data_IF_389562248387
#
_entry.id   IF_389562248387
#
_cell.length_a   1.000
_cell.length_b   1.000
_cell.length_c   1.000
_cell.angle_alpha   90.00
_cell.angle_beta   90.00
_cell.angle_gamma   90.00
#
_symmetry.space_group_name_H-M   'P 1'
#
loop_
_entity.id
_entity.type
_entity.pdbx_description
1 polymer ?
#
# COMPACT_ATOMS: atom_id res chain seq x y z
N UNK A 1 -15.68 -13.41 2.29
CA UNK A 1 -15.69 -12.09 3.00
C UNK A 1 -15.25 -13.08 3.93
N UNK A 2 -14.44 -12.50 5.04
CA UNK A 2 -13.90 -12.98 6.19
C UNK A 2 -13.52 -11.85 7.37
N UNK A 3 -13.66 -11.70 8.19
CA UNK A 3 -13.16 -10.02 9.24
C UNK A 3 -12.74 -10.95 10.26
N UNK A 4 -11.71 -9.81 10.78
CA UNK A 4 -10.69 -10.02 12.15
C UNK A 4 -11.40 -9.06 13.03
N UNK A 5 -12.19 -9.63 13.71
CA UNK A 5 -12.62 -8.75 14.93
C UNK A 5 -11.65 -8.26 15.74
N UNK A 6 -11.41 -6.75 16.14
CA UNK A 6 -10.01 -6.33 16.60
C UNK A 6 -10.77 -5.35 17.90
N UNK A 7 -10.01 -5.46 19.23
CA UNK A 7 -10.44 -4.07 19.79
C UNK A 7 -10.76 -2.86 19.32
N UNK A 8 -10.00 -2.49 18.38
CA UNK A 8 -9.51 -1.37 17.54
C UNK A 8 -10.57 -0.82 16.04
N UNK A 9 -10.95 -2.12 15.79
CA UNK A 9 -12.29 -2.23 14.62
C UNK A 9 -11.64 -3.72 14.06
N UNK A 10 -12.84 -3.89 12.62
CA UNK A 10 -12.82 -4.90 12.19
C UNK A 10 -11.92 -4.41 10.81
N UNK A 11 -10.97 -5.78 10.37
CA UNK A 11 -10.63 -5.89 9.85
C UNK A 11 -10.94 -6.57 8.37
N UNK A 12 -11.23 -6.35 7.29
CA UNK A 12 -12.00 -7.22 6.21
C UNK A 12 -10.98 -7.61 5.10
N UNK A 13 -11.24 -9.03 5.05
CA UNK A 13 -10.34 -9.96 4.14
C UNK A 13 -10.60 -10.82 3.12
N UNK A 14 -10.12 -11.57 2.11
CA UNK A 14 -10.73 -12.39 1.38
C UNK A 14 -9.55 -13.36 1.09
N UNK A 15 -10.18 -14.80 1.55
CA UNK A 15 -8.90 -16.05 1.55
C UNK A 15 -9.63 -16.59 0.23
N UNK A 16 -8.35 -17.05 -0.81
CA UNK A 16 -8.35 -17.10 -1.68
C UNK A 16 -7.57 -18.78 -1.65
N UNK A 17 -7.87 -19.85 -1.32
CA UNK A 17 -6.67 -20.80 -1.66
C UNK A 17 -6.84 -21.46 0.01
N UNK A 18 -5.98 -22.63 0.41
CA UNK A 18 -5.84 -23.50 1.33
C UNK A 18 -4.52 -23.70 1.81
N UNK A 19 -3.60 -23.71 0.59
CA UNK A 19 -1.75 -24.09 1.04
C UNK A 19 -1.08 -23.55 1.96
N UNK A 20 -0.03 -23.68 1.91
CA UNK A 20 0.47 -23.76 3.00
C UNK A 20 1.69 -22.49 2.75
N UNK A 21 1.43 -21.55 1.47
CA UNK A 21 2.18 -20.57 1.13
C UNK A 21 1.39 -19.52 1.19
N UNK A 22 1.34 -18.39 2.87
CA UNK A 22 0.60 -17.42 2.61
C UNK A 22 1.29 -16.22 1.97
N UNK A 23 0.12 -15.74 1.53
CA UNK A 23 0.46 -13.99 0.74
C UNK A 23 -0.13 -13.30 1.17
N UNK A 24 0.02 -11.95 2.25
CA UNK A 24 -0.78 -10.54 2.72
C UNK A 24 -0.81 -9.50 1.41
N UNK A 25 -1.81 -9.68 0.96
CA UNK A 25 -2.25 -8.53 -0.58
C UNK A 25 -2.72 -7.11 -0.15
N UNK A 26 -1.99 -6.02 -0.19
CA UNK A 26 -2.36 -4.64 0.52
C UNK A 26 -2.52 -3.61 -0.76
N UNK A 27 -4.12 -3.46 -0.82
CA UNK A 27 -3.95 -1.71 -1.86
C UNK A 27 -3.42 -0.92 -1.31
N UNK A 28 -4.02 -0.26 -2.57
CA UNK A 28 -3.48 1.18 -2.65
C UNK A 28 -4.46 2.06 -1.95
N UNK A 29 -4.15 3.68 -1.61
CA UNK A 29 -5.03 4.40 -1.17
C UNK A 29 -6.61 4.63 -2.28
N UNK A 30 -7.72 4.50 -1.66
CA UNK A 30 -8.70 4.85 -2.21
C UNK A 30 -9.22 3.67 -3.13
N UNK A 31 -8.49 2.33 -3.11
CA UNK A 31 -8.85 1.15 -3.62
C UNK A 31 -9.99 0.06 -2.62
N UNK A 32 -9.84 -1.27 -2.81
CA UNK A 32 -10.34 -2.33 -2.07
C UNK A 32 -9.72 -3.61 -2.49
N UNK A 33 -9.75 -4.57 -1.83
CA UNK A 33 -9.48 -6.18 -2.25
C UNK A 33 -9.72 -6.47 -3.13
N UNK A 34 -10.69 -5.87 -4.22
CA UNK A 34 -11.26 -6.10 -5.94
C UNK A 34 -9.99 -5.99 -6.85
N UNK A 35 -8.95 -4.75 -6.41
CA UNK A 35 -7.78 -4.30 -6.88
C UNK A 35 -6.89 -5.63 -6.89
N UNK A 36 -6.87 -6.55 -6.44
CA UNK A 36 -6.44 -7.66 -6.57
C UNK A 36 -6.68 -9.02 -7.83
N UNK A 37 -7.68 -8.80 -8.20
CA UNK A 37 -8.55 -9.84 -8.74
C UNK A 37 -7.49 -10.36 -10.18
N UNK A 38 -6.94 -9.62 -10.35
CA UNK A 38 -5.88 -10.19 -11.62
C UNK A 38 -4.79 -11.05 -10.90
N UNK A 39 -4.34 -10.72 -10.15
CA UNK A 39 -3.11 -11.95 -9.12
C UNK A 39 -4.03 -12.77 -8.33
N UNK A 40 -5.33 -13.13 -8.49
CA UNK A 40 -5.73 -14.42 -8.24
C UNK A 40 -6.00 -15.63 -9.18
N UNK A 41 -6.22 -14.99 -10.03
CA UNK A 41 -5.54 -16.75 -11.49
C UNK A 41 -3.92 -17.23 -10.95
N UNK A 42 -3.19 -16.09 -10.73
CA UNK A 42 -1.77 -16.20 -10.35
C UNK A 42 -1.57 -17.35 -9.59
N UNK A 43 -2.60 -17.81 -8.57
CA UNK A 43 -2.26 -18.57 -7.49
C UNK A 43 -1.93 -20.43 -7.93
N UNK A 44 -1.18 -20.39 -7.59
CA UNK A 44 -0.88 -21.72 -7.28
C UNK A 44 -1.68 -22.46 -6.32
N UNK A 45 -1.52 -24.04 -6.67
CA UNK A 45 -2.44 -24.73 -5.75
C UNK A 45 -1.74 -24.74 -4.08
N UNK A 46 -0.61 -24.52 -4.17
CA UNK A 46 0.24 -24.21 -2.51
C UNK A 46 0.02 -23.11 -2.04
N UNK A 47 -0.58 -22.13 -2.60
CA UNK A 47 -0.49 -20.60 -2.13
C UNK A 47 -2.18 -20.60 -1.45
N UNK A 48 -1.99 -19.57 -0.91
CA UNK A 48 -3.05 -19.11 0.04
C UNK A 48 -2.69 -17.27 -0.31
N UNK A 49 -3.58 -16.92 -0.80
CA UNK A 49 -3.98 -15.13 -0.68
C UNK A 49 -4.62 -14.92 0.46
N UNK A 50 -4.52 -14.15 1.57
CA UNK A 50 -4.96 -13.20 1.67
C UNK A 50 -5.26 -11.91 1.57
N UNK A 51 -6.58 -10.97 1.06
CA UNK A 51 -6.47 -10.33 0.27
C UNK A 51 -6.88 -8.77 1.28
N UNK A 52 -6.48 -8.09 1.62
CA UNK A 52 -7.18 -7.19 2.93
C UNK A 52 -8.11 -5.98 2.28
N UNK A 53 -8.77 -5.60 2.84
CA UNK A 53 -9.25 -4.04 2.76
C UNK A 53 -8.63 -3.27 4.01
N UNK A 54 -7.67 -2.26 3.72
CA UNK A 54 -7.36 -1.58 4.87
C UNK A 54 -8.29 -1.05 5.33
N UNK A 55 -7.93 -0.23 6.64
CA UNK A 55 -9.10 -0.09 7.44
C UNK A 55 -9.54 1.52 6.62
N UNK A 56 -10.58 2.29 6.96
CA UNK A 56 -11.51 3.24 6.12
C UNK A 56 -11.62 2.65 4.64
N UNK A 57 -11.58 1.57 4.00
CA UNK A 57 -11.49 1.02 2.72
C UNK A 57 -12.47 -0.13 2.72
N UNK A 58 -13.02 -0.85 2.03
CA UNK A 58 -13.83 -1.22 1.54
C UNK A 58 -15.01 -1.81 2.80
N UNK A 59 -14.69 -2.83 3.14
CA UNK A 59 -15.70 -3.91 4.18
C UNK A 59 -14.91 -3.70 5.67
N UNK A 60 -13.88 -2.56 5.65
CA UNK A 60 -13.02 -2.66 6.94
C UNK A 60 -13.65 -1.26 7.83
N UNK A 61 -13.61 -1.45 8.76
CA UNK A 61 -13.84 -0.01 9.80
C UNK A 61 -13.06 -0.18 11.28
N UNK A 62 -12.80 1.24 11.35
CA UNK A 62 -11.72 1.44 12.53
C UNK A 62 -12.96 2.40 13.88
N UNK A 63 -12.68 2.00 14.87
CA UNK A 63 -13.67 2.21 15.65
C UNK A 63 -13.71 4.07 16.23
N UNK A 64 -12.52 3.96 16.37
CA UNK A 64 -12.34 5.85 16.66
C UNK A 64 -11.33 6.63 15.85
N UNK A 65 -11.57 7.51 15.77
CA UNK A 65 -10.92 9.00 14.69
C UNK A 65 -9.21 8.89 16.10
N UNK A 66 -9.70 9.12 17.31
CA UNK A 66 -9.20 9.50 18.13
C UNK A 66 -7.69 8.51 18.67
N UNK A 67 -8.53 7.28 18.67
CA UNK A 67 -7.50 6.17 18.44
C UNK A 67 -6.38 6.05 16.91
N UNK A 68 -4.93 6.35 17.26
CA UNK A 68 -3.93 6.06 15.87
C UNK A 68 -3.90 4.93 15.65
N UNK A 69 -3.34 4.26 14.80
CA UNK A 69 -2.97 3.03 14.31
C UNK A 69 -1.18 3.46 14.62
N UNK A 70 -1.13 2.54 15.37
CA UNK A 70 0.50 2.60 15.82
C UNK A 70 1.21 1.18 15.22
N UNK A 71 2.50 1.46 15.12
CA UNK A 71 2.94 -0.22 14.85
C UNK A 71 2.54 -1.41 15.90
N UNK A 72 2.80 -0.69 17.39
CA UNK A 72 2.20 -1.85 18.20
C UNK A 72 0.93 -2.53 18.19
N UNK A 73 -0.02 -1.52 17.14
CA UNK A 73 -1.31 -1.98 17.26
C UNK A 73 -1.43 -2.30 15.91
N UNK A 74 -0.53 -2.63 14.96
CA UNK A 74 -0.62 -3.34 13.47
C UNK A 74 0.08 -4.03 14.12
N UNK A 75 1.04 -4.77 14.98
CA UNK A 75 1.68 -5.72 15.05
C UNK A 75 0.67 -7.00 16.12
N UNK A 76 -0.13 -5.64 16.71
CA UNK A 76 -1.60 -7.13 17.47
C UNK A 76 -2.49 -7.37 16.60
N UNK A 77 -2.74 -6.90 15.83
CA UNK A 77 -3.39 -6.88 14.27
C UNK A 77 -2.89 -8.40 13.89
N UNK A 78 -1.47 -8.30 13.30
CA UNK A 78 -1.13 -9.34 12.19
C UNK A 78 -0.70 -10.37 13.17
N UNK A 79 -0.56 -10.35 14.81
CA UNK A 79 -0.40 -11.71 15.48
C UNK A 79 -1.68 -12.78 15.66
N UNK A 80 -2.78 -12.02 15.84
CA UNK A 80 -4.41 -12.09 15.69
C UNK A 80 -4.64 -12.80 14.48
N UNK A 81 -4.32 -12.25 13.49
CA UNK A 81 -4.63 -12.70 11.96
C UNK A 81 -4.06 -14.10 11.78
N UNK A 82 -2.18 -14.15 12.17
CA UNK A 82 -1.80 -15.54 12.24
C UNK A 82 -2.31 -16.40 13.08
N UNK A 83 -2.55 -16.39 14.05
CA UNK A 83 -3.33 -17.18 14.71
C UNK A 83 -4.88 -17.48 14.34
N UNK A 84 -5.36 -16.89 13.46
CA UNK A 84 -6.72 -17.17 13.57
C UNK A 84 -6.36 -17.91 12.06
N UNK A 85 -5.69 -17.45 11.37
CA UNK A 85 -5.61 -18.15 9.70
C UNK A 85 -4.53 -19.54 9.66
N UNK A 86 -4.29 -19.69 10.94
CA UNK A 86 -3.06 -20.61 11.43
C UNK A 86 -1.59 -20.90 10.25
N UNK A 87 -0.85 -19.80 10.04
CA UNK A 87 0.64 -19.39 9.74
C UNK A 87 1.10 -18.55 10.60
N UNK A 88 2.65 -19.35 10.36
CA UNK A 88 3.63 -18.38 10.91
C UNK A 88 4.78 -17.73 10.00
N UNK A 89 4.68 -17.97 8.25
CA UNK A 89 5.91 -17.33 7.45
C UNK A 89 4.88 -17.53 6.42
N UNK A 90 4.93 -16.07 5.43
CA UNK A 90 4.12 -15.21 5.01
C UNK A 90 5.20 -14.31 3.96
N UNK A 91 4.29 -14.32 2.51
CA UNK A 91 4.92 -13.17 1.76
C UNK A 91 4.06 -11.63 1.77
N UNK A 92 4.77 -10.80 1.62
CA UNK A 92 4.33 -9.31 1.28
C UNK A 92 4.13 -9.05 -0.01
N UNK A 93 2.49 -8.68 -0.47
CA UNK A 93 2.53 -7.92 -1.59
C UNK A 93 1.49 -6.56 -1.51
N UNK A 94 2.11 -5.30 -1.78
CA UNK A 94 1.73 -4.15 -1.56
C UNK A 94 1.80 -3.03 -2.48
N UNK A 95 0.67 -2.82 -3.43
CA UNK A 95 1.08 -1.06 -4.21
C UNK A 95 0.55 -0.12 -3.54
N UNK A 96 1.32 0.85 -3.59
CA UNK A 96 1.62 2.25 -3.35
C UNK A 96 1.18 2.07 -1.56
N UNK A 97 0.08 3.04 -0.98
CA UNK A 97 -0.36 3.01 0.25
C UNK A 97 -0.36 1.07 1.02
N UNK A 98 -0.56 0.42 0.46
CA UNK A 98 -0.42 -1.13 0.62
C UNK A 98 0.95 -1.59 1.08
N UNK A 99 1.99 -0.58 -0.74
CA UNK A 99 3.66 -1.03 -0.45
C UNK A 99 4.08 -0.25 1.26
N UNK A 100 3.70 1.05 1.17
CA UNK A 100 3.69 1.04 2.87
C UNK A 100 3.60 0.08 4.40
N UNK A 101 2.33 -0.16 4.50
CA UNK A 101 1.73 -1.62 5.33
C UNK A 101 2.60 -2.92 4.94
N UNK A 102 3.14 -2.99 4.08
CA UNK A 102 4.49 -4.24 3.57
C UNK A 102 5.71 -4.10 3.83
N UNK A 103 6.00 -2.72 3.75
CA UNK A 103 7.22 -2.50 4.30
C UNK A 103 7.32 -2.70 6.21
N UNK A 104 6.05 -2.10 6.61
CA UNK A 104 5.75 -2.04 8.23
C UNK A 104 5.53 -3.01 8.75
N UNK A 105 5.15 -4.36 8.19
CA UNK A 105 4.95 -5.61 8.58
C UNK A 105 6.23 -5.88 8.08
N UNK A 106 7.24 -5.95 7.26
CA UNK A 106 8.30 -6.66 6.95
C UNK A 106 8.88 -5.95 8.77
N UNK A 107 9.52 -4.61 8.84
CA UNK A 107 9.75 -4.20 9.92
C UNK A 107 9.53 -4.84 11.02
N UNK A 108 8.37 -5.48 11.32
CA UNK A 108 7.62 -5.76 12.48
C UNK A 108 7.70 -7.39 12.64
N UNK A 109 8.19 -8.11 11.37
CA UNK A 109 8.04 -9.29 11.47
C UNK A 109 9.16 -9.97 10.18
N UNK A 110 10.84 -9.33 10.33
CA UNK A 110 11.65 -9.62 9.59
C UNK A 110 12.39 -10.85 9.06
N UNK A 111 11.46 -12.18 10.45
CA UNK A 111 12.37 -13.07 10.18
C UNK A 111 10.76 -14.13 10.05
N UNK A 112 9.71 -13.92 9.55
CA UNK A 112 8.88 -14.45 9.22
C UNK A 112 8.48 -14.39 7.96
N UNK A 113 8.59 -13.17 6.95
CA UNK A 113 8.60 -12.35 5.64
C UNK A 113 9.53 -13.24 4.86
N UNK A 114 8.80 -14.20 4.12
CA UNK A 114 9.37 -15.32 2.99
C UNK A 114 9.80 -14.29 1.61
N UNK A 115 9.01 -13.21 1.26
CA UNK A 115 9.45 -12.07 0.21
C UNK A 115 8.74 -11.37 -0.07
N UNK A 116 9.07 -9.98 -0.40
CA UNK A 116 8.38 -8.86 -1.18
C UNK A 116 8.31 -8.48 -2.40
N UNK A 117 6.69 -8.51 -2.95
CA UNK A 117 6.43 -7.92 -3.99
C UNK A 117 5.70 -6.53 -3.64
N UNK A 118 6.57 -5.54 -4.07
CA UNK A 118 6.27 -3.62 -3.83
C UNK A 118 5.81 -3.03 -5.04
N UNK A 119 4.82 -2.91 -5.17
CA UNK A 119 4.37 -2.15 -7.08
C UNK A 119 4.30 -0.09 -6.44
N UNK A 120 5.11 0.37 -6.93
CA UNK A 120 5.55 1.54 -6.43
C UNK A 120 4.89 2.04 -5.23
N UNK A 121 5.70 1.21 -3.91
CA UNK A 121 5.41 1.40 -2.52
C UNK A 121 5.66 2.75 -2.47
N UNK A 122 4.43 3.33 -1.54
CA UNK A 122 4.09 4.36 -0.64
C UNK A 122 5.79 4.12 0.73
N UNK A 123 5.74 4.89 1.49
CA UNK A 123 7.16 5.00 2.44
C UNK A 123 8.50 5.13 2.51
N UNK A 124 8.47 4.75 1.27
CA UNK A 124 10.11 5.04 1.06
C UNK A 124 10.59 6.37 0.62
N UNK A 125 9.91 7.23 -0.11
CA UNK A 125 9.97 8.50 -0.01
C UNK A 125 8.58 9.27 0.42
N UNK A 126 9.05 10.26 1.73
CA UNK A 126 7.74 11.13 2.58
C UNK A 126 7.29 12.18 1.42
N UNK A 127 6.15 11.58 1.05
CA UNK A 127 5.95 12.67 -0.11
C UNK A 127 5.53 13.78 -0.03
N UNK A 128 4.28 14.32 -0.70
CA UNK A 128 4.06 15.98 -0.61
C UNK A 128 3.06 15.45 0.33
N UNK A 129 1.96 14.84 0.46
CA UNK A 129 0.87 14.05 1.00
C UNK A 129 1.06 13.84 2.33
N UNK A 130 2.24 13.37 2.84
CA UNK A 130 3.07 12.71 4.09
C UNK A 130 2.64 14.23 5.12
N UNK A 131 3.77 15.01 4.20
CA UNK A 131 3.90 16.42 4.53
C UNK A 131 2.89 17.06 5.03
N UNK A 132 2.44 17.45 4.05
CA UNK A 132 0.64 18.01 4.04
C UNK A 132 0.03 17.52 5.54
N UNK A 133 -0.24 16.05 5.28
CA UNK A 133 -0.95 15.70 6.41
C UNK A 133 -0.29 15.46 7.89
N UNK A 134 1.08 16.15 7.74
CA UNK A 134 1.85 16.09 9.64
C UNK A 134 1.86 16.90 10.01
N UNK A 135 1.78 18.23 9.14
CA UNK A 135 1.93 19.85 9.51
C UNK A 135 1.22 19.86 10.66
N UNK A 136 1.65 20.24 12.20
CA UNK A 136 1.01 20.66 12.90
C UNK A 136 -0.10 21.68 13.33
N UNK A 137 -1.44 21.27 14.01
CA UNK A 137 -2.16 21.99 14.38
C UNK A 137 -3.02 23.12 14.17
N UNK A 138 -2.63 23.95 13.26
CA UNK A 138 -3.51 24.97 11.96
C UNK A 138 -3.79 23.95 11.12
N UNK A 139 -2.88 23.92 10.20
CA UNK A 139 -3.10 22.56 8.65
C UNK A 139 -3.85 21.62 9.06
N UNK A 140 -3.90 20.59 10.24
CA UNK A 140 -5.15 19.84 10.50
C UNK A 140 -6.56 20.14 10.76
N UNK A 141 -6.55 21.63 10.87
CA UNK A 141 -8.16 22.08 11.15
C UNK A 141 -8.26 23.24 9.46
N UNK A 142 -7.56 23.50 8.59
CA UNK A 142 -7.46 24.34 7.46
C UNK A 142 -7.78 23.10 6.49
N UNK A 143 -6.95 21.73 6.73
CA UNK A 143 -7.35 20.52 6.27
C UNK A 143 -8.99 19.55 6.34
N UNK A 144 -9.62 19.74 7.75
CA UNK A 144 -10.80 19.38 7.82
C UNK A 144 -12.02 20.23 7.66
N UNK A 145 -11.47 21.92 7.69
CA UNK A 145 -12.31 22.63 6.66
C UNK A 145 -12.29 22.44 5.47
N UNK A 146 -11.06 21.83 4.97
CA UNK A 146 -11.01 21.61 3.12
C UNK A 146 -12.17 20.37 3.29
N UNK A 147 -12.27 19.22 3.86
CA UNK A 147 -12.85 17.98 3.97
C UNK A 147 -14.42 18.59 3.46
N UNK A 148 -14.94 19.19 4.36
CA UNK A 148 -16.16 20.08 4.99
C UNK A 148 -16.72 21.25 3.68
N UNK A 149 -15.59 22.25 3.25
CA UNK A 149 -15.67 23.59 2.38
C UNK A 149 -14.98 23.29 0.99
N UNK A 150 -15.25 21.85 0.09
CA UNK A 150 -14.40 21.84 -0.93
C UNK A 150 -14.36 23.13 -2.10
N UNK A 151 -15.10 23.46 -1.98
CA UNK A 151 -15.55 24.42 -2.96
C UNK A 151 -14.48 25.08 -2.91
N UNK A 152 -13.97 26.07 -1.97
CA UNK A 152 -12.81 27.04 -1.99
C UNK A 152 -11.40 26.29 -2.40
N UNK A 153 -11.21 25.72 -1.76
CA UNK A 153 -10.29 24.83 -1.87
C UNK A 153 -9.99 24.09 -3.52
N UNK A 154 -11.07 23.60 -4.37
CA UNK A 154 -10.33 23.40 -5.62
C UNK A 154 -10.32 24.36 -6.67
N UNK A 155 -10.93 25.88 -6.25
CA UNK A 155 -10.53 27.26 -6.45
C UNK A 155 -9.46 27.52 -6.54
N UNK A 156 -8.94 27.36 -4.99
CA UNK A 156 -7.41 27.57 -4.96
C UNK A 156 -6.50 26.75 -5.67
N UNK A 157 -6.74 25.36 -5.80
CA UNK A 157 -5.77 24.43 -6.38
C UNK A 157 -5.84 24.64 -8.27
N UNK A 158 -7.25 25.11 -8.63
CA UNK A 158 -7.59 25.20 -9.77
C UNK A 158 -6.33 26.80 -10.19
N UNK A 159 -6.28 27.60 -9.73
CA UNK A 159 -5.38 28.76 -9.26
C UNK A 159 -3.91 28.58 -9.62
N UNK A 160 -3.56 27.81 -8.32
CA UNK A 160 -1.78 27.24 -8.34
C UNK A 160 -1.72 26.34 -9.19
N UNK A 161 -2.65 25.80 -9.62
CA UNK A 161 -2.35 25.05 -11.48
C UNK A 161 -1.88 25.72 -12.40
N UNK A 162 -2.97 26.78 -12.44
CA UNK A 162 -2.64 27.86 -13.77
C UNK A 162 -1.20 28.33 -13.92
N UNK A 163 -1.02 28.92 -12.44
CA UNK A 163 0.07 29.55 -12.07
C UNK A 163 1.64 28.47 -12.54
N UNK A 164 1.37 27.55 -12.62
CA UNK A 164 2.56 26.43 -13.32
C UNK A 164 3.11 25.71 -11.20
N UNK A 165 2.36 26.10 -10.41
CA UNK A 165 2.80 25.48 -8.88
C UNK A 165 2.96 24.02 -8.86
N UNK A 166 1.25 23.66 -9.46
CA UNK A 166 0.90 21.63 -9.16
C UNK A 166 1.14 21.57 -10.48
N UNK A 167 1.38 20.20 -10.24
CA UNK A 167 1.79 19.08 -11.29
C UNK A 167 -0.05 18.76 -11.87
N UNK A 168 -0.71 18.59 -12.93
CA UNK A 168 -1.61 18.42 -13.66
C UNK A 168 -2.16 17.20 -13.01
N UNK A 169 -1.36 16.28 -12.93
CA UNK A 169 -1.39 14.99 -12.56
C UNK A 169 -1.70 14.77 -11.13
N UNK A 170 -1.50 15.55 -9.95
CA UNK A 170 -1.84 15.94 -8.97
C UNK A 170 -3.06 16.31 -8.86
N UNK A 171 -2.98 17.28 -9.52
CA UNK A 171 -4.52 17.60 -9.43
C UNK A 171 -5.43 16.40 -10.09
N UNK A 172 -5.52 15.92 -11.12
CA UNK A 172 -6.54 14.87 -11.23
C UNK A 172 -6.20 14.15 -10.16
N UNK A 173 -5.41 13.53 -9.82
CA UNK A 173 -5.45 12.50 -8.10
C UNK A 173 -6.44 13.43 -7.19
N UNK A 174 -5.89 14.19 -7.25
CA UNK A 174 -6.87 15.17 -5.77
C UNK A 174 -8.47 15.20 -6.39
N UNK A 175 -8.82 15.54 -7.05
CA UNK A 175 -10.01 15.82 -7.71
C UNK A 175 -10.82 13.88 -7.78
N UNK A 176 -9.92 13.20 -8.01
CA UNK A 176 -10.48 11.91 -8.39
C UNK A 176 -10.83 11.37 -6.67
N UNK A 177 -9.86 11.72 -5.73
CA UNK A 177 -10.08 10.97 -4.62
C UNK A 177 -10.57 11.87 -3.81
N UNK A 178 -11.63 13.49 -3.95
CA UNK A 178 -12.32 14.05 -3.25
C UNK A 178 -13.20 14.56 -3.80
N UNK A 179 -13.58 14.01 -5.18
CA UNK A 179 -15.56 14.06 -5.31
C UNK A 179 -16.27 14.24 -4.44
N UNK A 180 -16.97 13.31 -3.72
CA UNK A 180 -18.01 13.50 -2.92
C UNK A 180 -17.62 13.35 -0.94
N UNK A 181 -18.39 13.52 0.10
CA UNK A 181 -18.13 13.65 1.04
C UNK A 181 -17.54 12.60 1.90
N UNK A 182 -17.79 11.70 1.10
CA UNK A 182 -17.43 10.34 2.19
C UNK A 182 -16.17 9.89 1.41
N UNK A 183 -15.71 10.41 0.08
CA UNK A 183 -14.02 10.32 -0.04
C UNK A 183 -13.14 11.40 0.36
N UNK A 184 -13.75 12.44 0.92
CA UNK A 184 -13.17 13.57 1.69
C UNK A 184 -12.71 12.75 2.85
N UNK A 185 -14.03 12.71 3.92
CA UNK A 185 -14.21 12.14 4.80
C UNK A 185 -12.90 10.65 4.71
N UNK A 186 -12.71 9.88 3.66
CA UNK A 186 -11.91 8.99 3.95
C UNK A 186 -10.90 9.20 3.69
N UNK A 187 -9.87 10.32 3.45
CA UNK A 187 -8.79 10.98 2.89
C UNK A 187 -8.46 11.03 4.63
N UNK A 188 -9.44 12.48 5.37
CA UNK A 188 -9.34 13.29 6.14
C UNK A 188 -9.20 12.23 7.64
N UNK A 189 -9.62 10.69 7.34
CA UNK A 189 -9.50 9.71 8.33
C UNK A 189 -8.40 8.92 8.31
N UNK A 190 -8.21 8.79 7.15
CA UNK A 190 -6.77 7.55 6.52
C UNK A 190 -5.60 8.40 6.94
N UNK A 191 -5.33 9.21 6.68
CA UNK A 191 -4.44 10.24 6.89
C UNK A 191 -4.29 10.32 8.26
N UNK A 192 -5.38 10.54 9.17
CA UNK A 192 -4.63 11.22 10.61
C UNK A 192 -4.88 9.80 11.21
N UNK A 193 -5.15 8.71 11.01
CA UNK A 193 -5.49 8.05 12.15
C UNK A 193 -4.21 7.15 11.75
N UNK A 194 -3.67 6.81 9.95
CA UNK A 194 -2.36 6.44 9.75
C UNK A 194 -0.70 7.29 9.97
N UNK A 195 -1.19 8.16 10.66
CA UNK A 195 0.17 9.27 10.64
C UNK A 195 1.12 8.98 11.47
N UNK A 196 0.99 7.44 12.57
CA UNK A 196 2.32 7.33 13.09
C UNK A 196 2.87 6.42 12.74
N UNK A 197 1.94 5.74 11.44
CA UNK A 197 2.99 4.39 10.77
C UNK A 197 3.78 4.69 9.51
N UNK A 198 5.03 5.03 10.07
CA UNK A 198 6.22 5.51 9.29
C UNK A 198 7.32 4.31 9.48
N UNK A 199 7.46 3.54 8.07
CA UNK A 199 8.60 2.56 8.38
C UNK A 199 10.29 3.03 8.27
N UNK A 200 10.57 2.51 9.40
CA UNK A 200 12.15 2.46 9.36
C UNK A 200 13.21 2.00 8.51
N UNK A 201 12.68 2.63 7.54
CA UNK A 201 14.09 2.45 6.02
C UNK A 201 15.18 1.86 6.24
N UNK A 202 16.15 2.60 7.56
CA UNK A 202 17.42 1.96 7.97
C UNK A 202 17.20 0.38 8.39
N UNK A 203 16.58 0.11 9.32
CA UNK A 203 16.53 -0.66 10.38
C UNK A 203 15.61 -1.80 8.70
N UNK A 204 14.75 -1.50 8.56
CA UNK A 204 14.19 -2.45 6.94
C UNK A 204 15.61 -2.61 5.95
N UNK A 205 16.01 -1.98 5.50
CA UNK A 205 16.77 -2.10 4.49
C UNK A 205 18.31 -2.87 5.50
N UNK A 206 18.66 -2.74 6.57
CA UNK A 206 19.56 -3.97 7.39
C UNK A 206 18.98 -5.23 7.04
N UNK A 207 17.11 -5.13 7.78
CA UNK A 207 17.11 -6.52 8.06
C UNK A 207 17.13 -7.12 6.68
N UNK A 208 16.66 -6.86 5.51
CA UNK A 208 16.83 -7.44 4.10
C UNK A 208 17.90 -7.74 4.19
N UNK A 209 19.17 -7.39 4.30
CA UNK A 209 20.42 -7.81 3.89
C UNK A 209 20.60 -8.59 4.51
N UNK A 210 20.94 -8.87 5.93
CA UNK A 210 21.13 -9.34 7.18
C UNK A 210 20.20 -11.09 6.55
N UNK A 211 18.99 -10.75 6.17
CA UNK A 211 18.24 -11.78 5.81
C UNK A 211 18.28 -12.50 4.78
N UNK A 212 18.74 -11.67 3.66
CA UNK A 212 18.75 -11.99 1.99
C UNK A 212 17.67 -12.25 1.56
N UNK A 213 16.51 -11.71 2.68
CA UNK A 213 14.88 -11.90 1.41
C UNK A 213 15.15 -11.15 0.27
N UNK A 214 14.26 -12.05 -0.49
CA UNK A 214 13.88 -11.81 -1.64
C UNK A 214 12.75 -10.35 -1.99
N UNK A 215 13.36 -9.70 -2.78
CA UNK A 215 12.25 -8.60 -2.75
C UNK A 215 12.70 -7.79 -4.47
N UNK A 216 11.30 -7.85 -4.47
CA UNK A 216 11.18 -7.29 -6.54
C UNK A 216 10.26 -5.74 -5.89
N UNK A 217 10.69 -4.94 -6.57
CA UNK A 217 10.43 -3.60 -6.67
C UNK A 217 9.83 -3.33 -7.93
N UNK A 218 8.13 -3.08 -8.14
CA UNK A 218 7.88 -2.86 -9.94
C UNK A 218 7.66 -1.14 -9.61
N UNK A 219 7.66 -0.44 -10.81
CA UNK A 219 7.18 0.93 -11.31
C UNK A 219 6.93 0.67 -12.21
N UNK A 220 6.15 2.13 -13.00
CA UNK A 220 5.55 2.17 -14.09
C UNK A 220 6.29 3.29 -14.69
N UNK A 221 6.42 3.17 -15.77
CA UNK A 221 7.56 4.41 -16.53
C UNK A 221 6.93 5.52 -16.83
N UNK A 222 5.42 5.81 -16.69
CA UNK A 222 4.61 6.84 -16.47
C UNK A 222 3.80 7.11 -15.28
N UNK A 223 4.08 6.44 -14.38
CA UNK A 223 4.02 7.18 -12.94
C UNK A 223 4.44 8.30 -12.61
N UNK A 224 3.85 9.26 -12.67
CA UNK A 224 4.15 10.78 -11.96
C UNK A 224 4.11 10.92 -10.38
N UNK A 225 3.61 9.44 -9.74
CA UNK A 225 3.30 9.58 -8.40
C UNK A 225 4.36 9.35 -7.68
N UNK A 226 4.67 7.75 -7.84
CA UNK A 226 6.05 6.86 -7.31
C UNK A 226 6.83 6.83 -8.42
N UNK A 227 8.15 8.05 -8.76
CA UNK A 227 9.01 7.60 -9.89
C UNK A 227 9.85 6.40 -9.33
N UNK A 228 10.41 6.37 -10.66
CA UNK A 228 11.41 5.27 -10.70
C UNK A 228 12.44 5.78 -9.43
N UNK A 229 13.31 6.99 -10.10
CA UNK A 229 14.03 7.61 -9.17
C UNK A 229 13.89 8.04 -7.69
N UNK A 230 12.54 8.09 -7.65
CA UNK A 230 12.17 8.53 -5.78
C UNK A 230 12.50 6.80 -5.37
N UNK A 231 13.13 5.91 -5.65
CA UNK A 231 12.77 4.37 -5.37
C UNK A 231 14.53 4.47 -5.38
N UNK A 232 15.14 4.80 -6.01
CA UNK A 232 16.73 4.94 -6.43
C UNK A 232 17.63 4.68 -4.88
N UNK A 233 17.19 5.44 -4.19
CA UNK A 233 18.16 5.74 -3.15
C UNK A 233 17.31 4.59 -2.30
N UNK A 234 16.54 3.91 -1.93
CA UNK A 234 16.06 2.65 -1.52
C UNK A 234 16.93 1.12 -2.58
N UNK A 235 16.50 1.40 -3.60
CA UNK A 235 16.92 0.19 -3.93
C UNK A 235 18.82 -0.06 -4.10
N UNK A 236 19.25 0.97 -4.61
CA UNK A 236 20.81 1.29 -4.35
C UNK A 236 21.49 0.41 -3.25
N UNK A 237 20.58 0.38 -1.82
CA UNK A 237 21.31 0.18 -0.72
C UNK A 237 20.99 -1.48 -0.70
N UNK A 238 20.40 -2.44 -1.32
CA UNK A 238 19.97 -4.00 -1.25
C UNK A 238 20.44 -4.47 -2.79
N UNK A 239 22.00 -5.27 -2.81
CA UNK A 239 22.64 -6.00 -3.89
C UNK A 239 21.72 -6.53 -4.20
N UNK A 240 21.04 -7.78 -4.12
CA UNK A 240 19.91 -8.63 -4.73
C UNK A 240 18.80 -8.12 -4.52
N UNK A 241 18.11 -6.81 -4.53
CA UNK A 241 16.93 -6.49 -5.01
C UNK A 241 16.40 -6.72 -6.49
N UNK A 242 15.92 -6.61 -6.69
CA UNK A 242 15.14 -6.96 -8.63
C UNK A 242 14.55 -5.51 -8.68
N UNK A 243 14.66 -5.04 -9.54
CA UNK A 243 13.73 -4.14 -10.36
C UNK A 243 12.89 -4.04 -11.46
N UNK A 244 12.18 -4.06 -11.84
CA UNK A 244 10.77 -3.91 -12.81
C UNK A 244 10.23 -3.16 -13.14
N UNK A 245 10.52 -2.77 -14.10
CA UNK A 245 9.79 -1.00 -15.21
C UNK A 245 8.63 -1.55 -16.08
N UNK A 246 7.36 -1.30 -16.05
CA UNK A 246 6.25 -1.69 -16.73
C UNK A 246 5.87 -0.64 -17.24
N UNK A 247 5.56 -0.62 -19.20
CA UNK A 247 4.98 0.91 -19.76
C UNK A 247 3.74 1.19 -19.43
N UNK A 248 3.65 1.13 -18.17
CA UNK A 248 2.34 2.10 -17.46
C UNK A 248 2.50 2.58 -16.67
N UNK A 249 1.05 3.24 -16.60
CA UNK A 249 0.68 4.54 -15.33
C UNK A 249 0.76 3.78 -14.01
N UNK A 250 0.71 4.77 -13.07
CA UNK A 250 0.59 4.14 -11.39
C UNK A 250 -1.14 3.54 -11.59
N UNK A 251 -1.46 4.26 -12.02
CA UNK A 251 -3.27 3.17 -11.44
C UNK A 251 -3.74 1.78 -12.34
N UNK A 252 -2.98 1.26 -13.18
CA UNK A 252 -3.03 0.24 -13.90
C UNK A 252 -1.58 -0.86 -13.67
N UNK A 253 -0.73 -0.18 -12.42
CA UNK A 253 0.42 -1.01 -12.22
C UNK A 253 0.04 -2.36 -11.77
N UNK A 254 -1.09 -2.86 -10.90
CA UNK A 254 -1.39 -3.91 -10.38
C UNK A 254 -1.57 -5.11 -11.65
N UNK A 255 -2.45 -4.91 -12.48
CA UNK A 255 -3.03 -5.58 -13.41
C UNK A 255 -1.78 -5.71 -14.53
N UNK A 256 -1.20 -5.09 -15.09
CA UNK A 256 0.00 -5.29 -15.92
C UNK A 256 1.16 -5.93 -14.86
N UNK A 257 1.52 -5.53 -13.29
CA UNK A 257 2.15 -6.39 -13.18
C UNK A 257 1.69 -8.09 -12.91
N UNK A 258 0.44 -8.38 -12.56
CA UNK A 258 -0.10 -9.21 -12.99
C UNK A 258 -0.18 -10.04 -14.27
N UNK A 259 0.05 -8.95 -15.36
CA UNK A 259 0.12 -9.71 -16.74
C UNK A 259 1.06 -10.14 -17.16
N UNK A 260 2.33 -9.54 -16.77
CA UNK A 260 4.10 -9.77 -16.77
C UNK A 260 4.00 -11.30 -15.80
N UNK A 261 3.84 -11.03 -14.74
CA UNK A 261 3.81 -12.51 -13.83
C UNK A 261 3.20 -13.83 -14.61
N UNK A 262 2.13 -13.80 -15.27
CA UNK A 262 1.46 -14.83 -15.76
C UNK A 262 2.33 -15.03 -17.19
N UNK A 263 2.35 -13.76 -17.85
CA UNK A 263 3.35 -14.25 -18.66
C UNK A 263 5.04 -14.94 -18.67
N UNK A 264 5.25 -14.77 -17.86
CA UNK A 264 6.51 -15.16 -16.87
C UNK A 264 6.53 -16.44 -16.58
N UNK A 265 5.64 -17.17 -15.86
CA UNK A 265 5.36 -18.42 -15.41
C UNK A 265 4.95 -19.50 -16.68
N UNK A 266 4.17 -18.44 -17.73
CA UNK A 266 3.83 -19.59 -19.08
C UNK A 266 4.71 -19.96 -19.76
N UNK A 267 6.19 -19.10 -19.50
CA UNK A 267 7.28 -19.47 -20.59
C UNK A 267 7.87 -20.12 -19.77
N UNK A 268 8.16 -19.99 -18.83
CA UNK A 268 9.14 -20.73 -17.96
C UNK A 268 8.33 -22.56 -17.72
N UNK A 269 7.07 -22.54 -17.95
CA UNK A 269 6.29 -23.83 -17.98
C UNK A 269 6.95 -24.92 -18.80
N UNK A 270 6.82 -24.04 -20.39
CA UNK A 270 7.14 -24.68 -21.77
C UNK A 270 8.54 -25.05 -22.08
N UNK A 271 9.73 -24.44 -21.11
CA UNK A 271 10.84 -24.84 -21.09
C UNK A 271 11.11 -25.97 -20.77
N UNK A 272 10.00 -26.82 -19.09
CA UNK A 272 10.63 -28.30 -18.63
C UNK A 272 10.00 -29.65 -19.44
N UNK A 273 9.23 -29.25 -20.63
CA UNK A 273 8.86 -30.71 -21.55
C UNK A 273 10.20 -31.56 -21.92
#
# INVERSE_FOLDING_TARGET
>A
MEFLETAFGRLAYQKHGNGPEVSLLFHGFGQNLKAYEAFIPLRKPKDTFLVFDLFYHGQSSWKSINQKLTKEIWRSILIQLMEKEDFDRFHLIGYSMGGKFSLLTYELFPCYVKSLLLMAPDGIKTGFWYNMATFPGILNRLFKHVVFHPKRFFKTMEVLNSMGILQSSLMKFVKSQMQTRTMRAQVYFTWNVFKPLQPDLGSIIKMIRLNQTPITLVTGKFDMMITTANLKKFSSKIAHLKTLELECGHNTLIEETAAYLKSFNDRNVGHSE
#
